data_IF_043534265173
#
_entry.id   IF_043534265173
#
_cell.length_a   1.000
_cell.length_b   1.000
_cell.length_c   1.000
_cell.angle_alpha   90.00
_cell.angle_beta   90.00
_cell.angle_gamma   90.00
#
_symmetry.space_group_name_H-M   'P 1'
#
loop_
_entity.id
_entity.type
_entity.pdbx_description
1 polymer ?
#
# COMPACT_ATOMS: atom_id res chain seq x y z
N UNK A 1 -23.51 9.75 12.45
CA UNK A 1 -22.95 9.51 10.99
C UNK A 1 -23.66 9.63 9.90
N UNK A 2 -23.51 10.71 9.10
CA UNK A 2 -24.15 11.07 7.79
C UNK A 2 -23.43 9.92 6.93
N UNK A 3 -24.14 9.45 6.18
CA UNK A 3 -23.59 8.83 5.14
C UNK A 3 -23.01 9.35 3.78
N UNK A 4 -22.28 9.06 2.89
CA UNK A 4 -21.87 9.52 1.76
C UNK A 4 -23.54 9.69 0.81
N UNK A 5 -23.08 10.99 0.34
CA UNK A 5 -24.56 11.19 -0.67
C UNK A 5 -24.23 10.60 -2.07
N UNK A 6 -25.18 10.55 -2.71
CA UNK A 6 -25.69 9.69 -3.89
C UNK A 6 -24.54 10.57 -4.75
N UNK A 7 -24.29 11.60 -5.22
CA UNK A 7 -23.55 12.41 -5.98
C UNK A 7 -22.09 11.98 -5.43
N UNK A 8 -21.76 11.74 -4.64
CA UNK A 8 -20.24 11.38 -3.81
C UNK A 8 -19.77 10.34 -4.24
N UNK A 9 -20.84 9.45 -4.00
CA UNK A 9 -20.61 7.63 -4.30
C UNK A 9 -20.43 7.55 -5.71
N UNK A 10 -21.46 8.06 -6.77
CA UNK A 10 -20.78 8.63 -8.48
C UNK A 10 -19.68 8.84 -8.58
N UNK A 11 -18.92 9.51 -7.80
CA UNK A 11 -17.82 10.52 -7.75
C UNK A 11 -16.63 9.50 -7.69
N UNK A 12 -16.41 9.04 -6.47
CA UNK A 12 -15.19 7.24 -6.04
C UNK A 12 -15.96 6.45 -6.74
N UNK A 13 -16.83 6.26 -7.66
CA UNK A 13 -17.16 5.10 -8.12
C UNK A 13 -16.24 5.69 -10.05
N UNK A 14 -16.36 6.42 -10.52
CA UNK A 14 -15.54 6.59 -11.22
C UNK A 14 -14.14 7.08 -11.29
N UNK A 15 -13.84 7.62 -10.59
CA UNK A 15 -12.39 7.71 -9.85
C UNK A 15 -11.88 6.09 -9.98
N UNK A 16 -12.75 5.13 -9.59
CA UNK A 16 -12.05 3.72 -9.58
C UNK A 16 -12.03 3.17 -10.51
N UNK A 17 -13.05 3.43 -11.18
CA UNK A 17 -13.21 2.53 -12.29
C UNK A 17 -12.00 2.86 -13.44
N UNK A 18 -11.67 4.87 -13.73
CA UNK A 18 -10.47 4.96 -14.06
C UNK A 18 -9.49 4.66 -13.69
N UNK A 19 -9.38 4.49 -12.40
CA UNK A 19 -7.94 4.09 -12.19
C UNK A 19 -7.55 2.42 -11.91
N UNK A 20 -8.72 1.40 -12.14
CA UNK A 20 -8.54 0.17 -12.46
C UNK A 20 -7.33 -0.59 -12.90
N UNK A 21 -7.01 0.17 -14.55
CA UNK A 21 -5.69 -0.76 -15.26
C UNK A 21 -4.35 -0.71 -14.30
N UNK A 22 -4.35 0.72 -13.80
CA UNK A 22 -3.15 0.73 -12.88
C UNK A 22 -3.54 0.15 -11.72
N UNK A 23 -4.29 -0.02 -10.94
CA UNK A 23 -4.32 -0.85 -9.60
C UNK A 23 -4.19 -2.63 -10.04
N UNK A 24 -4.44 -3.03 -11.45
CA UNK A 24 -4.17 -4.34 -11.74
C UNK A 24 -3.17 -4.48 -12.04
N UNK A 25 -2.31 -3.10 -12.84
CA UNK A 25 -1.35 -3.66 -12.76
C UNK A 25 0.41 -3.56 -11.74
N UNK A 26 -0.32 -2.91 -10.40
CA UNK A 26 0.63 -2.97 -9.34
C UNK A 26 0.02 -4.16 -8.54
N UNK A 27 -0.80 -4.71 -8.87
CA UNK A 27 -0.92 -5.77 -8.20
C UNK A 27 -0.60 -7.21 -8.92
N UNK A 28 -0.06 -7.18 -10.26
CA UNK A 28 0.60 -7.92 -10.91
C UNK A 28 2.16 -7.68 -10.76
N UNK A 29 2.74 -6.52 -10.20
CA UNK A 29 4.17 -6.24 -10.21
C UNK A 29 4.04 -6.48 -8.85
N UNK A 30 2.97 -6.67 -7.96
CA UNK A 30 3.26 -7.03 -6.23
C UNK A 30 3.43 -8.80 -6.46
N UNK A 31 2.55 -9.47 -6.78
CA UNK A 31 2.66 -10.79 -7.56
C UNK A 31 3.87 -11.28 -8.06
N UNK A 32 4.21 -10.80 -8.60
CA UNK A 32 5.72 -10.83 -9.40
C UNK A 32 6.95 -10.58 -8.37
N UNK A 33 6.93 -10.10 -7.34
CA UNK A 33 8.40 -10.14 -6.28
C UNK A 33 8.32 -11.16 -5.43
N UNK A 34 7.01 -12.00 -5.47
CA UNK A 34 7.13 -13.45 -4.92
C UNK A 34 7.38 -13.38 -2.77
N UNK A 35 6.55 -13.11 -2.64
CA UNK A 35 6.79 -12.29 -1.03
C UNK A 35 6.30 -13.77 -0.07
N UNK A 36 6.25 -14.83 -0.28
CA UNK A 36 5.50 -15.77 0.46
C UNK A 36 6.72 -15.41 2.21
N UNK A 37 6.05 -16.35 3.31
CA UNK A 37 6.41 -16.06 4.55
C UNK A 37 8.02 -15.88 4.67
N UNK A 38 8.09 -17.24 4.17
CA UNK A 38 9.54 -17.59 4.33
C UNK A 38 10.63 -17.14 3.45
N UNK A 39 10.39 -15.96 2.63
CA UNK A 39 11.06 -15.29 1.84
C UNK A 39 11.65 -13.87 2.49
N UNK A 40 12.00 -13.88 3.37
CA UNK A 40 12.17 -12.44 3.84
C UNK A 40 12.74 -11.17 3.02
N UNK A 41 13.74 -11.95 1.84
CA UNK A 41 14.13 -10.94 0.78
C UNK A 41 12.86 -10.73 -0.04
N UNK A 42 12.00 -11.27 -0.19
CA UNK A 42 11.10 -10.68 -0.93
C UNK A 42 9.97 -10.01 -0.26
N UNK A 43 9.34 -10.24 1.21
CA UNK A 43 8.67 -9.49 1.45
C UNK A 43 9.64 -8.05 1.75
N UNK A 44 11.02 -8.02 2.12
CA UNK A 44 11.33 -6.66 1.93
C UNK A 44 11.33 -5.85 0.72
N UNK A 45 11.65 -6.42 -0.34
CA UNK A 45 11.45 -5.87 -1.78
C UNK A 45 10.14 -5.49 -1.78
N UNK A 46 8.90 -6.47 -1.40
CA UNK A 46 7.32 -5.69 -1.59
C UNK A 46 7.01 -4.60 -0.48
N UNK A 47 7.84 -4.79 0.51
CA UNK A 47 7.47 -3.51 1.39
C UNK A 47 8.20 -2.22 0.57
N UNK A 48 9.54 -2.60 0.09
CA UNK A 48 9.67 -1.01 -0.56
C UNK A 48 9.38 -0.46 -2.15
N UNK A 49 9.03 -1.52 -2.21
CA UNK A 49 7.79 -1.35 -3.97
C UNK A 49 6.78 -0.56 -3.00
N UNK A 50 5.60 -0.71 -2.22
CA UNK A 50 4.22 -0.25 -1.33
C UNK A 50 5.41 0.84 -1.15
N UNK A 51 5.92 1.06 -0.35
CA UNK A 51 6.49 2.25 0.52
C UNK A 51 6.60 3.41 -1.23
N UNK A 52 7.47 3.13 -2.20
CA UNK A 52 7.51 4.40 -3.42
C UNK A 52 5.82 4.35 -3.78
N UNK A 53 5.10 3.55 -3.96
CA UNK A 53 3.47 4.00 -4.41
C UNK A 53 2.94 5.16 -3.36
N UNK A 54 3.40 4.72 -2.08
CA UNK A 54 2.68 5.55 -1.68
C UNK A 54 3.23 7.07 -0.65
N UNK A 55 4.92 7.03 -1.15
CA UNK A 55 5.54 8.23 -1.41
C UNK A 55 4.80 9.02 -1.93
N UNK A 56 4.31 8.90 -3.03
CA UNK A 56 3.40 9.97 -4.10
C UNK A 56 1.95 10.59 -3.37
N UNK A 57 1.51 9.66 -1.87
CA UNK A 57 0.66 10.29 -1.54
C UNK A 57 0.99 11.13 -0.61
N UNK A 58 2.18 11.72 -0.07
CA UNK A 58 2.41 11.90 1.15
C UNK A 58 2.40 10.88 2.13
N UNK A 59 2.95 9.60 2.40
CA UNK A 59 2.84 8.61 3.37
C UNK A 59 4.45 9.01 3.52
N UNK A 60 5.52 9.16 4.53
CA UNK A 60 6.36 8.47 5.56
C UNK A 60 6.26 7.15 5.50
N UNK A 61 7.60 6.14 5.10
CA UNK A 61 7.80 4.59 5.26
C UNK A 61 8.41 4.86 6.71
N UNK A 62 8.15 3.83 7.22
CA UNK A 62 9.25 3.22 8.39
C UNK A 62 9.35 1.86 8.23
N UNK A 63 10.61 1.10 8.36
CA UNK A 63 10.60 -0.73 8.33
C UNK A 63 11.25 -1.07 9.77
N UNK A 64 10.22 -1.71 10.36
CA UNK A 64 10.30 -2.34 11.50
C UNK A 64 10.78 -3.91 11.41
N UNK A 65 12.11 -4.11 12.23
CA UNK A 65 12.47 -5.65 12.31
C UNK A 65 11.43 -6.48 12.60
N UNK A 66 11.64 -7.70 11.66
CA UNK A 66 10.44 -8.95 12.50
C UNK A 66 11.43 -9.22 13.98
N UNK A 67 10.26 -9.32 15.11
CA UNK A 67 10.86 -10.19 16.18
C UNK A 67 11.14 -11.85 15.93
N UNK A 68 10.82 -12.29 15.34
CA UNK A 68 11.83 -13.50 14.49
C UNK A 68 12.87 -13.12 13.65
N UNK A 69 13.37 -12.46 13.56
CA UNK A 69 14.73 -12.28 13.21
C UNK A 69 14.86 -11.96 11.60
N UNK A 70 16.00 -12.38 11.18
CA UNK A 70 15.85 -12.64 9.46
C UNK A 70 15.27 -13.31 8.48
N UNK A 71 14.87 -14.68 9.72
CA UNK A 71 13.95 -15.63 9.26
C UNK A 71 12.66 -14.78 8.42
N UNK A 72 11.96 -13.86 8.69
CA UNK A 72 11.28 -13.30 8.18
C UNK A 72 11.71 -11.89 7.58
N UNK A 73 10.80 -11.14 7.07
CA UNK A 73 11.00 -9.71 6.40
C UNK A 73 10.56 -8.49 7.32
N UNK A 74 10.79 -7.11 7.45
CA UNK A 74 10.95 -6.20 7.89
C UNK A 74 9.16 -5.75 7.82
N UNK A 75 8.47 -5.49 8.94
CA UNK A 75 7.25 -4.93 9.00
C UNK A 75 7.38 -3.53 8.12
N UNK A 76 6.54 -3.11 7.32
CA UNK A 76 6.43 -1.97 6.86
C UNK A 76 4.53 -0.92 7.45
N UNK A 77 4.84 0.02 7.98
CA UNK A 77 4.30 1.07 8.31
C UNK A 77 4.42 2.42 7.54
N UNK A 78 2.99 2.68 6.78
CA UNK A 78 3.14 3.84 6.59
C UNK A 78 2.41 5.02 7.44
N UNK A 79 2.78 6.02 7.26
CA UNK A 79 2.05 7.18 8.16
C UNK A 79 2.51 8.54 7.23
N UNK A 80 1.42 9.22 7.04
CA UNK A 80 0.55 10.51 6.90
C UNK A 80 -0.22 11.27 8.10
N UNK A 81 0.10 12.62 8.07
CA UNK A 81 -0.18 13.18 9.48
C UNK A 81 -1.36 13.62 9.02
N UNK A 82 -2.62 13.74 9.36
CA UNK A 82 -4.20 14.36 9.06
C UNK A 82 -3.92 16.02 9.39
N UNK A 83 -4.21 16.53 8.09
CA UNK A 83 -4.08 18.27 8.02
C UNK A 83 -6.09 18.65 8.29
N UNK A 84 -6.24 18.63 10.17
CA UNK A 84 -7.61 19.81 10.61
C UNK A 84 -7.31 20.62 9.92
N UNK A 85 -7.67 21.44 9.18
CA UNK A 85 -8.14 23.47 9.25
C UNK A 85 -9.55 23.32 10.40
#
# INVERSE_FOLDING_TARGET
>A
MEGLGRDEIKRIREFLEEGMPRYLAILEEMIAINSFTGNASGVNRLGRYTAGLFERLGFAAEYVPSAHGEAYGSHLVLTRTGTSA
#
